data_IF_656553503054
#
_entry.id   IF_656553503054
#
_cell.length_a   1.000
_cell.length_b   1.000
_cell.length_c   1.000
_cell.angle_alpha   90.00
_cell.angle_beta   90.00
_cell.angle_gamma   90.00
#
_symmetry.space_group_name_H-M   'P 1'
#
loop_
_entity.id
_entity.type
_entity.pdbx_description
1 polymer ?
#
# COMPACT_ATOMS: atom_id res chain seq x y z
N UNK A 1 -33.72 -7.66 -11.69
CA UNK A 1 -33.48 -7.04 -13.14
C UNK A 1 -32.13 -6.41 -12.33
N UNK A 2 -30.63 -7.28 -12.77
CA UNK A 2 -29.15 -6.93 -12.17
C UNK A 2 -29.32 -5.53 -13.25
N UNK A 3 -28.74 -4.12 -12.45
CA UNK A 3 -28.71 -3.02 -13.10
C UNK A 3 -27.59 -3.40 -13.94
N UNK A 4 -27.50 -3.26 -15.36
CA UNK A 4 -26.43 -3.15 -16.40
C UNK A 4 -25.08 -2.67 -15.79
N UNK A 5 -24.21 -2.80 -15.36
CA UNK A 5 -23.30 -1.90 -15.02
C UNK A 5 -22.07 -1.82 -16.43
N UNK A 6 -21.35 -0.85 -16.46
CA UNK A 6 -20.41 -0.08 -17.35
C UNK A 6 -18.68 -0.66 -16.89
N UNK A 7 -18.59 -0.68 -15.67
CA UNK A 7 -17.22 -0.05 -14.96
C UNK A 7 -17.30 -1.20 -13.99
N UNK A 8 -16.35 -1.98 -14.11
CA UNK A 8 -16.04 -2.94 -12.69
C UNK A 8 -14.21 -2.35 -12.00
N UNK A 9 -14.20 -2.77 -10.65
CA UNK A 9 -13.09 -2.47 -10.12
C UNK A 9 -12.44 -4.11 -9.23
N UNK A 10 -11.68 -4.71 -9.67
CA UNK A 10 -11.67 -5.97 -8.86
C UNK A 10 -10.33 -6.09 -8.14
N UNK A 11 -10.09 -7.06 -7.42
CA UNK A 11 -8.85 -7.10 -6.48
C UNK A 11 -9.01 -8.06 -5.15
N UNK A 12 -7.94 -8.70 -5.57
CA UNK A 12 -7.52 -10.31 -4.63
C UNK A 12 -7.46 -9.64 -3.13
N UNK A 13 -8.18 -8.35 -2.95
CA UNK A 13 -7.71 -7.63 -1.41
C UNK A 13 -9.00 -7.73 -0.92
N UNK A 14 -8.83 -7.71 0.87
CA UNK A 14 -10.06 -7.95 1.77
C UNK A 14 -10.70 -6.35 2.11
N UNK A 15 -11.93 -5.83 1.28
CA UNK A 15 -12.21 -4.70 1.53
C UNK A 15 -13.75 -4.12 2.20
N UNK A 16 -14.22 -3.83 3.17
CA UNK A 16 -12.93 -2.72 3.65
C UNK A 16 -11.81 -3.54 4.42
N UNK A 17 -10.89 -2.83 4.98
CA UNK A 17 -10.10 -3.40 5.57
C UNK A 17 -9.14 -2.12 6.04
N UNK A 18 -8.31 -2.52 8.06
CA UNK A 18 -7.33 -1.06 8.61
C UNK A 18 -5.77 -1.37 7.55
N UNK A 19 -5.95 -2.28 6.28
CA UNK A 19 -4.60 -2.15 5.51
C UNK A 19 -4.56 -0.75 4.70
N UNK A 20 -3.30 -0.29 4.45
CA UNK A 20 -2.99 0.65 3.14
C UNK A 20 -4.34 0.77 2.08
N UNK A 21 -3.62 -0.97 1.17
CA UNK A 21 -4.53 -1.65 0.25
C UNK A 21 -5.95 -1.10 0.16
N UNK A 22 -6.70 -0.99 1.18
CA UNK A 22 -8.07 -0.67 1.34
C UNK A 22 -8.28 0.78 1.38
N UNK A 23 -7.28 1.44 1.83
CA UNK A 23 -7.28 3.18 1.37
C UNK A 23 -7.52 3.09 0.35
N UNK A 24 -6.24 2.65 -0.31
CA UNK A 24 -5.74 2.58 -2.26
C UNK A 24 -7.18 2.54 -2.76
N UNK A 25 -7.93 1.07 -2.28
CA UNK A 25 -8.89 0.59 -2.64
C UNK A 25 -10.12 1.56 -3.46
N UNK A 26 -10.41 2.23 -2.43
CA UNK A 26 -11.31 2.78 -1.84
C UNK A 26 -11.08 4.17 -2.66
N UNK A 27 -9.85 4.77 -2.94
CA UNK A 27 -9.80 6.21 -3.69
C UNK A 27 -9.57 5.71 -5.37
N UNK A 28 -9.27 4.79 -5.13
CA UNK A 28 -9.02 4.54 -6.93
C UNK A 28 -10.47 3.91 -7.64
N UNK A 29 -10.73 2.48 -6.62
CA UNK A 29 -12.83 2.67 -7.45
C UNK A 29 -13.74 3.43 -7.44
N UNK A 30 -13.96 4.97 -6.59
CA UNK A 30 -14.13 6.08 -6.33
C UNK A 30 -14.48 6.71 -7.74
N UNK A 31 -12.86 6.98 -8.29
CA UNK A 31 -12.63 7.24 -9.45
C UNK A 31 -13.36 7.04 -10.20
N UNK A 32 -13.21 5.97 -10.65
CA UNK A 32 -14.01 4.64 -11.69
C UNK A 32 -15.11 4.61 -11.78
N UNK A 33 -16.07 4.90 -10.31
CA UNK A 33 -17.12 4.62 -10.25
C UNK A 33 -17.91 6.08 -10.34
N UNK A 34 -17.60 7.37 -9.93
CA UNK A 34 -18.18 8.56 -10.30
C UNK A 34 -17.93 8.57 -11.50
N UNK A 35 -17.51 8.49 -12.15
CA UNK A 35 -17.13 8.82 -13.88
C UNK A 35 -18.60 7.66 -14.50
N UNK A 36 -18.28 6.74 -13.95
CA UNK A 36 -19.67 5.78 -14.70
C UNK A 36 -20.52 5.57 -14.10
N UNK A 37 -21.30 6.71 -12.64
CA UNK A 37 -22.42 6.83 -12.14
C UNK A 37 -22.37 5.41 -11.33
N UNK A 38 -21.49 4.95 -11.29
CA UNK A 38 -21.55 3.61 -10.28
C UNK A 38 -20.69 2.37 -10.92
N UNK A 39 -20.83 1.20 -10.49
CA UNK A 39 -20.65 -0.03 -10.95
C UNK A 39 -20.12 -1.25 -9.99
N UNK A 40 -19.23 -1.61 -10.82
CA UNK A 40 -19.41 -3.13 -9.78
C UNK A 40 -18.25 -3.48 -8.92
N UNK A 41 -17.49 -3.41 -7.89
CA UNK A 41 -16.34 -3.75 -6.94
C UNK A 41 -16.48 -5.27 -6.59
N UNK A 42 -15.30 -6.30 -7.11
CA UNK A 42 -15.32 -7.56 -6.96
C UNK A 42 -14.08 -7.36 -5.82
N UNK A 43 -13.97 -7.87 -4.43
CA UNK A 43 -13.17 -8.05 -3.24
C UNK A 43 -13.38 -9.41 -3.14
N UNK A 44 -11.99 -9.44 -2.29
CA UNK A 44 -12.51 -10.91 -0.26
C UNK A 44 -12.92 -10.26 0.33
N UNK A 45 -14.24 -10.84 0.53
CA UNK A 45 -14.69 -10.47 2.02
C UNK A 45 -13.97 -11.51 3.37
N UNK A 46 -15.23 -11.71 4.47
CA UNK A 46 -14.41 -12.41 5.55
C UNK A 46 -14.85 -11.31 7.17
N UNK A 47 -14.50 -12.04 8.01
CA UNK A 47 -14.92 -11.41 9.54
C UNK A 47 -16.73 -11.54 9.16
N UNK A 48 -17.19 -10.53 9.66
CA UNK A 48 -18.30 -9.96 9.79
C UNK A 48 -19.08 -9.04 8.49
N UNK A 49 -18.13 -8.97 7.16
CA UNK A 49 -18.74 -8.09 6.15
C UNK A 49 -19.59 -9.15 5.39
N UNK A 50 -20.73 -8.16 5.24
CA UNK A 50 -21.61 -9.22 4.26
C UNK A 50 -21.22 -9.29 3.08
N UNK A 51 -21.77 -10.47 2.38
CA UNK A 51 -21.20 -10.82 1.02
C UNK A 51 -21.67 -9.94 0.02
N UNK A 52 -23.09 -9.29 0.23
CA UNK A 52 -23.36 -8.12 -0.71
C UNK A 52 -23.52 -6.86 -0.05
N UNK A 53 -22.82 -5.66 -0.29
CA UNK A 53 -23.21 -4.50 -0.38
C UNK A 53 -23.94 -3.93 -1.46
N UNK A 54 -25.01 -2.29 -1.32
CA UNK A 54 -24.94 -1.34 -2.17
C UNK A 54 -24.65 -0.51 -1.51
N UNK A 55 -24.04 0.64 -2.23
CA UNK A 55 -23.65 2.08 -1.62
C UNK A 55 -23.97 2.97 -2.70
N UNK A 56 -25.39 3.81 -2.62
CA UNK A 56 -25.29 4.51 -4.43
C UNK A 56 -25.77 3.32 -5.28
N UNK A 57 -24.78 3.99 -6.17
CA UNK A 57 -24.47 3.58 -7.67
C UNK A 57 -23.63 2.22 -7.59
N UNK A 58 -23.17 1.76 -6.24
CA UNK A 58 -21.80 0.63 -6.38
C UNK A 58 -21.99 -0.45 -5.84
N UNK A 59 -22.46 -1.45 -6.85
CA UNK A 59 -22.40 -2.93 -5.88
C UNK A 59 -21.07 -3.66 -5.41
N UNK A 60 -21.14 -3.56 -4.51
CA UNK A 60 -19.89 -4.31 -3.64
C UNK A 60 -20.35 -5.84 -3.29
N UNK A 61 -19.57 -6.78 -4.24
CA UNK A 61 -19.52 -7.98 -3.87
C UNK A 61 -18.57 -8.64 -3.18
N UNK A 62 -18.39 -9.41 -2.72
CA UNK A 62 -16.88 -10.28 -1.87
C UNK A 62 -17.54 -11.67 -1.73
N UNK A 63 -15.93 -12.20 -1.92
CA UNK A 63 -15.51 -13.49 -2.42
C UNK A 63 -15.59 -13.90 -0.95
N UNK A 64 -16.62 -15.05 -0.05
CA UNK A 64 -16.43 -15.21 1.01
C UNK A 64 -16.20 -16.72 1.98
N UNK A 65 -15.99 -17.67 0.74
CA UNK A 65 -15.29 -18.97 0.81
C UNK A 65 -14.14 -18.95 1.55
N UNK A 66 -14.19 -20.19 1.98
CA UNK A 66 -12.74 -20.10 3.33
C UNK A 66 -12.11 -21.02 2.02
N UNK A 67 -11.33 -20.54 1.80
CA UNK A 67 -10.03 -21.45 1.17
C UNK A 67 -8.78 -21.57 2.03
N UNK A 68 -8.54 -22.28 2.65
CA UNK A 68 -6.86 -21.72 2.68
C UNK A 68 -5.66 -21.96 2.30
N UNK A 69 -5.38 -22.65 1.57
CA UNK A 69 -4.26 -22.36 0.40
C UNK A 69 -4.35 -21.14 -0.82
N UNK A 70 -3.88 -20.43 -0.48
CA UNK A 70 -3.59 -19.12 -1.60
C UNK A 70 -3.22 -19.29 -2.82
N UNK A 71 -3.40 -20.32 -3.57
CA UNK A 71 -2.88 -20.53 -4.89
C UNK A 71 -4.35 -21.05 -5.39
N UNK A 72 -4.96 -21.79 -4.18
CA UNK A 72 -6.38 -22.42 -4.83
C UNK A 72 -7.01 -21.02 -4.74
N UNK A 73 -7.23 -20.35 -3.22
CA UNK A 73 -7.98 -18.98 -3.07
C UNK A 73 -8.26 -18.30 -4.26
N UNK A 74 -7.06 -18.00 -5.08
CA UNK A 74 -6.48 -17.45 -6.67
C UNK A 74 -7.53 -17.67 -7.09
N UNK A 75 -7.05 -19.22 -7.31
CA UNK A 75 -8.25 -19.40 -8.72
C UNK A 75 -9.47 -19.83 -8.28
N UNK A 76 -9.97 -20.04 -7.30
CA UNK A 76 -11.82 -20.01 -6.90
C UNK A 76 -12.56 -18.42 -7.08
N UNK A 77 -11.69 -17.55 -6.94
CA UNK A 77 -11.51 -15.86 -6.79
C UNK A 77 -12.00 -15.61 -8.49
N UNK A 78 -10.32 -16.11 -8.92
CA UNK A 78 -11.16 -15.53 -10.10
C UNK A 78 -11.82 -16.71 -11.00
N UNK A 79 -12.53 -18.02 -11.07
CA UNK A 79 -14.00 -18.53 -11.41
C UNK A 79 -14.98 -17.59 -10.53
N UNK A 80 -14.62 -17.31 -9.30
CA UNK A 80 -16.17 -16.45 -8.87
C UNK A 80 -16.39 -15.30 -9.67
N UNK A 81 -14.90 -14.27 -9.63
CA UNK A 81 -14.93 -13.17 -10.62
C UNK A 81 -15.74 -13.20 -11.97
N UNK A 82 -15.06 -14.31 -12.85
CA UNK A 82 -16.23 -14.28 -14.31
C UNK A 82 -17.39 -14.98 -13.85
N UNK A 83 -18.06 -15.96 -13.34
CA UNK A 83 -19.95 -15.80 -13.10
C UNK A 83 -20.10 -14.12 -12.48
N UNK A 84 -19.58 -13.42 -12.19
CA UNK A 84 -19.88 -12.16 -11.69
C UNK A 84 -19.98 -11.07 -12.57
N UNK A 85 -18.96 -10.82 -13.68
CA UNK A 85 -18.81 -10.34 -14.82
C UNK A 85 -19.67 -10.68 -15.73
N UNK A 86 -20.19 -12.50 -16.20
CA UNK A 86 -21.09 -12.76 -17.26
C UNK A 86 -22.12 -12.03 -17.63
N UNK A 87 -22.81 -11.75 -15.90
CA UNK A 87 -24.39 -11.09 -16.38
C UNK A 87 -24.25 -9.40 -17.49
N UNK A 88 -23.07 -8.52 -17.20
CA UNK A 88 -22.93 -7.34 -17.41
C UNK A 88 -21.54 -7.82 -18.80
N UNK A 89 -21.35 -8.65 -19.58
CA UNK A 89 -20.59 -8.85 -20.73
C UNK A 89 -20.31 -7.77 -21.87
N UNK A 90 -21.89 -7.24 -22.09
CA UNK A 90 -22.47 -6.44 -23.04
C UNK A 90 -22.27 -5.49 -22.73
N UNK A 91 -22.06 -5.24 -21.23
CA UNK A 91 -22.13 -3.22 -21.05
C UNK A 91 -21.07 -2.98 -20.82
N UNK A 92 -20.40 -3.98 -19.99
CA UNK A 92 -18.90 -3.47 -19.60
C UNK A 92 -18.16 -2.89 -20.31
N UNK A 93 -17.52 -1.62 -20.23
CA UNK A 93 -16.75 -0.66 -20.82
C UNK A 93 -15.55 -0.66 -20.13
N UNK A 94 -15.26 -0.80 -19.27
CA UNK A 94 -13.78 -0.60 -18.65
C UNK A 94 -13.73 -1.78 -17.43
N UNK A 95 -12.95 -2.27 -16.70
CA UNK A 95 -11.93 -2.99 -15.92
C UNK A 95 -10.87 -2.64 -15.42
N UNK A 96 -10.81 -2.36 -13.92
CA UNK A 96 -9.54 -1.86 -13.96
C UNK A 96 -9.04 -3.12 -12.49
N UNK A 97 -7.91 -3.51 -12.63
CA UNK A 97 -8.16 -4.58 -11.75
C UNK A 97 -6.74 -4.42 -11.57
N UNK A 98 -6.12 -5.39 -9.77
CA UNK A 98 -4.60 -4.81 -9.08
C UNK A 98 -4.21 -6.67 -9.40
N UNK A 99 -4.53 -6.76 -9.77
CA UNK A 99 -3.63 -8.36 -9.46
C UNK A 99 -3.80 -9.44 -10.93
N UNK A 100 -3.41 -10.45 -10.85
CA UNK A 100 -3.48 -11.44 -12.34
C UNK A 100 -4.78 -12.43 -12.46
N UNK A 101 -4.87 -12.67 -10.55
CA UNK A 101 -6.51 -13.27 -10.60
C UNK A 101 -7.49 -12.56 -11.02
N UNK A 102 -7.89 -11.36 -10.90
CA UNK A 102 -8.76 -10.21 -11.13
C UNK A 102 -8.86 -10.65 -12.94
N UNK A 103 -7.29 -9.82 -13.37
CA UNK A 103 -7.35 -9.37 -14.93
C UNK A 103 -7.74 -10.81 -15.47
N UNK A 104 -7.14 -12.22 -15.29
CA UNK A 104 -7.81 -13.11 -15.96
C UNK A 104 -9.06 -13.42 -16.52
N UNK A 105 -9.98 -13.24 -15.81
CA UNK A 105 -11.41 -13.16 -15.86
C UNK A 105 -11.63 -11.67 -16.84
N UNK A 106 -11.82 -10.73 -16.35
CA UNK A 106 -11.89 -8.97 -16.57
C UNK A 106 -11.47 -9.27 -18.49
N UNK A 107 -10.08 -9.77 -18.92
CA UNK A 107 -10.16 -10.03 -20.11
C UNK A 107 -10.64 -11.19 -21.04
N UNK A 108 -11.65 -11.54 -20.78
CA UNK A 108 -12.67 -12.48 -21.33
C UNK A 108 -13.99 -11.57 -21.68
N UNK A 109 -14.04 -10.64 -21.38
CA UNK A 109 -15.14 -9.70 -21.12
C UNK A 109 -15.59 -8.91 -22.17
N UNK A 110 -14.41 -8.60 -23.45
CA UNK A 110 -13.92 -7.41 -24.15
C UNK A 110 -13.89 -6.03 -23.51
N UNK A 111 -14.25 -5.66 -22.43
CA UNK A 111 -14.01 -4.41 -22.04
C UNK A 111 -12.41 -3.91 -21.96
N UNK A 112 -12.61 -2.78 -21.72
CA UNK A 112 -11.08 -2.20 -21.54
C UNK A 112 -10.01 -2.34 -20.30
N UNK A 113 -9.33 -3.24 -20.18
CA UNK A 113 -8.57 -3.50 -19.11
C UNK A 113 -7.02 -2.39 -18.38
N UNK A 114 -7.46 -1.38 -16.99
CA UNK A 114 -6.64 -0.67 -16.47
C UNK A 114 -5.99 -1.64 -15.34
N UNK A 115 -4.90 -2.28 -15.75
CA UNK A 115 -4.14 -3.41 -14.69
C UNK A 115 -3.75 -2.27 -13.98
N UNK A 116 -3.71 -2.18 -12.46
CA UNK A 116 -2.61 -1.24 -11.43
C UNK A 116 -2.04 -1.93 -10.63
N UNK A 117 -0.38 -2.22 -11.34
CA UNK A 117 0.56 -2.73 -11.24
C UNK A 117 0.86 -2.15 -9.35
N UNK A 118 0.54 -2.54 -8.25
CA UNK A 118 0.89 -2.24 -6.88
C UNK A 118 2.29 -3.08 -6.70
N UNK A 119 2.53 -4.37 -7.35
CA UNK A 119 3.01 -5.29 -6.62
C UNK A 119 3.10 -6.46 -7.86
N UNK A 120 3.71 -7.39 -7.81
CA UNK A 120 4.21 -8.73 -8.76
C UNK A 120 4.15 -9.86 -7.68
N UNK A 121 2.78 -10.63 -7.74
CA UNK A 121 2.72 -12.19 -7.18
C UNK A 121 3.94 -12.88 -6.98
N UNK A 122 4.50 -12.72 -8.14
CA UNK A 122 5.84 -13.18 -8.82
C UNK A 122 7.17 -13.77 -7.98
N UNK A 123 7.07 -12.20 -7.42
CA UNK A 123 8.51 -11.50 -6.93
C UNK A 123 7.93 -11.63 -5.69
N UNK A 124 6.49 -11.12 -4.62
CA UNK A 124 6.36 -11.05 -3.37
C UNK A 124 5.73 -12.72 -2.60
N UNK A 125 5.23 -13.72 -3.55
CA UNK A 125 4.74 -14.84 -3.01
C UNK A 125 5.83 -15.53 -2.20
N UNK A 126 6.91 -15.62 -2.92
CA UNK A 126 8.27 -16.39 -1.77
C UNK A 126 8.34 -15.63 -0.22
N UNK A 127 8.10 -14.55 0.10
CA UNK A 127 7.60 -13.64 1.42
C UNK A 127 7.08 -14.56 2.05
N UNK A 128 5.41 -15.05 1.24
CA UNK A 128 4.21 -15.30 2.35
C UNK A 128 3.98 -17.25 2.09
N UNK A 129 5.26 -17.14 1.47
CA UNK A 129 5.17 -18.47 1.00
C UNK A 129 6.78 -18.83 0.41
N UNK A 130 7.50 -19.63 1.21
CA UNK A 130 9.54 -19.53 1.09
C UNK A 130 9.62 -20.98 0.32
N UNK A 131 8.89 -21.79 0.39
CA UNK A 131 8.64 -23.27 0.22
C UNK A 131 7.76 -23.07 -1.38
N UNK A 132 7.44 -22.18 -1.84
CA UNK A 132 7.03 -22.17 -3.31
C UNK A 132 8.06 -22.46 -4.35
N UNK A 133 7.69 -23.87 -5.06
CA UNK A 133 8.43 -23.93 -6.22
C UNK A 133 8.93 -23.24 -7.05
N UNK A 134 10.35 -23.09 -7.52
CA UNK A 134 10.57 -22.39 -9.05
C UNK A 134 9.58 -22.53 -10.54
N UNK A 135 9.16 -23.77 -10.45
CA UNK A 135 8.20 -23.68 -12.01
C UNK A 135 7.33 -23.11 -10.83
N UNK A 136 6.14 -23.20 -9.86
CA UNK A 136 5.16 -22.48 -9.77
C UNK A 136 5.28 -20.80 -10.03
N UNK A 137 6.86 -20.17 -9.31
CA UNK A 137 7.09 -18.90 -9.53
C UNK A 137 7.21 -18.37 -11.18
N UNK A 138 7.44 -19.43 -11.85
CA UNK A 138 7.42 -18.81 -13.19
C UNK A 138 6.56 -19.33 -13.93
N UNK A 139 5.42 -20.14 -13.70
CA UNK A 139 4.01 -19.91 -13.71
C UNK A 139 3.13 -19.03 -13.74
N UNK A 140 3.13 -18.37 -12.62
CA UNK A 140 2.63 -17.06 -11.81
C UNK A 140 3.23 -16.12 -12.90
N UNK A 141 4.81 -15.93 -13.05
CA UNK A 141 5.13 -14.74 -13.70
C UNK A 141 4.53 -14.88 -15.04
N UNK A 142 4.52 -15.59 -15.73
CA UNK A 142 3.67 -15.68 -17.44
C UNK A 142 1.93 -15.08 -17.34
N UNK A 143 1.47 -15.83 -16.16
CA UNK A 143 0.26 -15.24 -16.31
C UNK A 143 0.13 -13.81 -15.91
N UNK A 144 0.81 -13.20 -15.39
CA UNK A 144 1.36 -11.63 -15.08
C UNK A 144 1.48 -11.11 -15.82
N UNK A 145 2.71 -11.82 -16.96
CA UNK A 145 3.48 -10.58 -18.19
C UNK A 145 2.32 -10.97 -19.39
N UNK A 146 1.32 -12.31 -19.25
CA UNK A 146 0.43 -12.17 -19.87
C UNK A 146 -1.06 -11.33 -19.75
N UNK A 147 -1.11 -10.62 -18.78
CA UNK A 147 -1.91 -9.84 -18.20
C UNK A 147 -1.46 -8.77 -18.40
N UNK A 148 -0.55 -8.44 -18.20
CA UNK A 148 0.22 -6.94 -18.47
C UNK A 148 0.52 -6.41 -19.49
N UNK A 149 0.67 -7.50 -20.35
CA UNK A 149 0.57 -7.03 -22.08
C UNK A 149 -0.72 -6.95 -22.85
N UNK A 150 -1.66 -7.35 -22.47
CA UNK A 150 -2.86 -7.48 -22.47
C UNK A 150 -3.84 -6.09 -21.92
N UNK A 151 -2.97 -5.25 -20.95
CA UNK A 151 -3.69 -4.32 -20.51
C UNK A 151 -3.96 -3.05 -21.74
N UNK A 152 -4.97 -2.50 -21.67
CA UNK A 152 -5.03 -1.43 -22.52
C UNK A 152 -4.12 -0.10 -22.14
N UNK A 153 -3.84 0.06 -20.33
CA UNK A 153 -3.37 0.46 -19.41
C UNK A 153 -2.54 0.10 -18.72
N UNK A 154 -1.47 0.50 -18.06
CA UNK A 154 -0.56 -0.28 -16.72
C UNK A 154 -0.68 0.61 -16.07
N UNK A 155 -1.30 1.09 -14.96
CA UNK A 155 -1.12 2.31 -13.85
C UNK A 155 0.04 1.83 -12.64
N UNK A 156 0.87 2.33 -12.45
CA UNK A 156 1.88 1.54 -11.42
C UNK A 156 2.57 3.35 -10.39
N UNK A 157 2.42 2.99 -9.05
CA UNK A 157 2.88 3.89 -8.10
C UNK A 157 4.17 4.48 -7.85
N UNK A 158 5.01 3.95 -8.98
CA UNK A 158 6.35 4.57 -8.41
C UNK A 158 7.61 4.34 -10.25
N UNK A 159 8.34 4.53 -10.41
CA UNK A 159 9.02 4.66 -11.66
C UNK A 159 9.72 3.49 -11.27
N UNK A 160 10.18 2.68 -10.05
CA UNK A 160 10.92 1.40 -10.10
C UNK A 160 9.95 0.39 -10.46
N UNK A 161 9.01 0.21 -9.72
CA UNK A 161 7.88 -0.52 -10.38
C UNK A 161 7.44 -0.45 -11.94
N UNK A 162 7.21 0.58 -12.66
CA UNK A 162 7.50 0.93 -13.99
C UNK A 162 8.32 0.31 -14.62
N UNK A 163 9.33 0.14 -14.71
CA UNK A 163 10.86 -0.14 -14.80
C UNK A 163 10.35 -1.97 -14.83
N UNK A 164 9.99 -2.45 -13.85
CA UNK A 164 10.15 -3.85 -13.36
C UNK A 164 8.43 -4.16 -14.44
N UNK A 165 7.85 -3.41 -14.63
CA UNK A 165 6.22 -4.05 -15.92
C UNK A 165 6.78 -3.81 -17.31
N UNK A 166 7.42 -2.37 -17.53
CA UNK A 166 8.67 -2.75 -19.09
C UNK A 166 9.24 -3.93 -19.47
N UNK A 167 9.85 -4.56 -17.99
CA UNK A 167 11.26 -4.87 -18.46
C UNK A 167 10.65 -6.60 -18.66
N UNK A 168 9.11 -6.48 -18.59
CA UNK A 168 7.67 -7.47 -18.58
C UNK A 168 7.30 -7.98 -20.03
N UNK A 169 7.95 -6.62 -21.05
CA UNK A 169 7.33 -6.95 -21.86
C UNK A 169 5.91 -5.69 -22.15
N UNK A 170 5.59 -4.95 -21.16
CA UNK A 170 4.47 -4.04 -21.22
C UNK A 170 4.97 -2.43 -22.20
N UNK A 171 4.90 -2.24 -23.48
CA UNK A 171 4.83 -1.03 -24.14
C UNK A 171 5.11 0.34 -23.07
N UNK A 172 6.07 1.02 -23.29
CA UNK A 172 6.46 2.12 -22.35
C UNK A 172 5.05 3.00 -22.16
N UNK A 173 4.78 3.89 -23.60
CA UNK A 173 3.46 4.14 -23.64
C UNK A 173 1.87 4.03 -23.01
N UNK A 174 1.73 2.76 -22.50
CA UNK A 174 0.69 2.09 -22.04
C UNK A 174 1.29 2.22 -20.20
N UNK A 175 2.44 2.43 -19.81
CA UNK A 175 2.87 2.80 -18.30
C UNK A 175 2.34 3.96 -18.24
N UNK A 176 1.67 4.22 -17.21
CA UNK A 176 1.37 5.09 -16.35
C UNK A 176 1.31 5.47 -14.91
N UNK A 177 2.40 6.91 -14.73
CA UNK A 177 2.68 6.95 -13.36
C UNK A 177 2.18 7.39 -12.48
N UNK A 178 0.63 6.87 -11.40
CA UNK A 178 -0.29 7.18 -10.67
C UNK A 178 0.12 7.12 -8.76
N UNK A 179 0.89 8.31 -8.74
CA UNK A 179 1.56 8.02 -7.22
C UNK A 179 0.67 8.10 -6.03
N UNK A 180 0.39 7.33 -4.86
CA UNK A 180 -0.17 7.21 -4.13
C UNK A 180 -0.36 8.92 -3.58
N UNK A 181 -1.30 8.94 -3.19
CA UNK A 181 -1.60 9.87 -2.32
C UNK A 181 -2.10 9.79 -0.65
N UNK A 182 -1.93 11.20 -0.14
CA UNK A 182 -2.13 11.32 1.39
C UNK A 182 -2.76 12.44 1.91
N UNK A 183 -3.75 12.53 2.54
CA UNK A 183 -4.38 14.14 2.72
C UNK A 183 -3.93 14.56 3.82
N UNK A 184 -3.57 15.95 4.22
CA UNK A 184 -3.12 16.66 5.39
C UNK A 184 -4.08 16.72 5.90
N UNK A 185 -3.26 16.39 7.30
CA UNK A 185 -3.52 16.38 8.75
C UNK A 185 -3.89 17.42 9.04
N UNK A 186 -5.35 17.72 9.70
CA UNK A 186 -5.80 18.82 10.55
C UNK A 186 -4.60 19.43 11.61
N UNK A 187 -4.39 20.91 11.66
CA UNK A 187 -3.39 21.07 12.75
C UNK A 187 -3.77 21.04 14.21
N UNK A 188 -5.12 21.15 14.48
CA UNK A 188 -5.77 20.33 15.45
C UNK A 188 -6.05 19.55 15.84
N UNK A 189 -5.47 18.52 14.91
CA UNK A 189 -5.74 16.95 15.20
C UNK A 189 -5.90 16.47 16.86
N UNK A 190 -6.49 16.02 17.42
CA UNK A 190 -6.00 16.01 18.97
C UNK A 190 -5.16 14.68 19.33
N UNK A 191 -4.24 14.61 20.33
CA UNK A 191 -3.40 14.05 20.59
C UNK A 191 -4.01 12.75 21.07
N UNK A 192 -3.49 11.38 20.58
CA UNK A 192 -3.84 9.95 21.35
C UNK A 192 -3.53 9.93 22.88
N UNK A 193 -5.14 9.95 23.59
CA UNK A 193 -4.80 9.77 25.13
C UNK A 193 -4.15 8.91 25.54
N UNK A 194 -3.26 7.94 24.92
CA UNK A 194 -2.54 6.99 25.50
C UNK A 194 -1.12 6.79 25.19
N UNK A 195 -0.75 8.17 24.14
CA UNK A 195 0.30 8.54 23.47
C UNK A 195 1.53 8.76 24.75
N UNK A 196 2.80 8.38 24.72
CA UNK A 196 3.91 8.66 25.37
C UNK A 196 4.15 10.02 25.32
N UNK A 197 4.59 10.86 26.31
CA UNK A 197 5.18 11.94 26.09
C UNK A 197 6.09 12.21 25.14
N UNK A 198 7.06 11.93 24.82
CA UNK A 198 7.89 11.89 23.62
C UNK A 198 7.97 10.67 22.90
N UNK A 199 7.68 10.32 21.73
CA UNK A 199 8.19 8.94 21.13
C UNK A 199 8.45 9.08 19.15
N UNK A 200 8.96 8.28 19.61
CA UNK A 200 8.88 8.11 17.48
C UNK A 200 8.19 6.87 16.86
N UNK A 201 8.06 7.17 16.13
CA UNK A 201 6.73 6.03 15.65
C UNK A 201 7.16 5.40 13.80
N UNK A 202 6.48 4.21 14.42
CA UNK A 202 6.52 3.50 12.68
C UNK A 202 4.69 2.71 12.72
N UNK A 203 4.49 3.03 11.24
CA UNK A 203 3.15 2.89 11.13
C UNK A 203 3.41 2.03 9.45
N UNK A 204 3.00 0.96 9.43
CA UNK A 204 2.26 -0.03 8.41
C UNK A 204 2.79 -1.79 8.89
N UNK A 205 2.78 -2.56 7.41
CA UNK A 205 2.61 -4.07 8.07
C UNK A 205 3.92 -4.58 9.10
N UNK A 206 3.91 -5.77 9.28
CA UNK A 206 4.97 -5.79 9.97
C UNK A 206 5.62 -7.16 9.50
N UNK A 207 5.52 -7.09 7.97
CA UNK A 207 6.74 -8.34 7.10
C UNK A 207 8.17 -7.76 7.20
N UNK A 208 9.21 -8.90 7.07
CA UNK A 208 10.26 -8.84 7.13
C UNK A 208 10.46 -7.69 6.06
N UNK A 209 10.36 -7.42 4.74
CA UNK A 209 10.88 -6.51 4.16
C UNK A 209 10.92 -4.91 4.66
N UNK A 210 9.62 -4.75 5.88
CA UNK A 210 9.42 -3.72 6.32
C UNK A 210 10.55 -3.68 7.44
N UNK A 211 11.54 -3.96 7.76
CA UNK A 211 12.89 -4.33 8.40
C UNK A 211 12.51 -3.38 10.34
N UNK A 212 10.83 -4.03 10.86
CA UNK A 212 10.67 -3.34 11.84
C UNK A 212 11.97 -4.27 12.74
N UNK A 213 12.64 -5.49 12.86
CA UNK A 213 13.38 -6.14 13.54
C UNK A 213 14.52 -4.97 13.31
N UNK A 214 15.09 -4.48 11.99
CA UNK A 214 16.41 -3.09 12.59
C UNK A 214 15.75 -2.16 13.09
N UNK A 215 14.80 -1.79 12.67
CA UNK A 215 14.40 -0.13 14.05
C UNK A 215 14.33 -0.76 15.60
N UNK A 216 13.93 -1.95 16.07
CA UNK A 216 14.05 -2.45 17.20
C UNK A 216 15.64 -2.42 17.59
N UNK A 217 16.61 -2.99 16.86
CA UNK A 217 18.03 -2.50 17.31
C UNK A 217 18.48 -1.70 16.90
N UNK A 218 17.79 -0.05 15.88
CA UNK A 218 18.47 0.69 16.18
C UNK A 218 17.94 1.31 17.69
N UNK A 219 16.31 1.14 17.96
CA UNK A 219 16.24 1.77 19.18
C UNK A 219 16.74 0.84 21.14
N UNK A 220 17.15 0.05 20.50
CA UNK A 220 18.07 -0.61 21.98
C UNK A 220 19.35 0.20 21.96
N UNK A 221 20.12 1.26 20.72
CA UNK A 221 21.00 1.69 21.20
C UNK A 221 20.63 3.02 21.39
N UNK A 222 19.21 3.49 21.72
CA UNK A 222 18.56 4.97 22.13
C UNK A 222 18.57 4.23 23.65
N UNK A 223 18.83 3.79 24.47
CA UNK A 223 18.73 3.44 25.46
C UNK A 223 18.79 4.40 26.62
N UNK A 224 19.93 5.32 26.54
CA UNK A 224 20.15 6.38 27.08
C UNK A 224 19.46 7.48 26.69
N UNK A 225 18.27 7.31 25.99
CA UNK A 225 16.85 8.75 25.92
C UNK A 225 16.06 7.78 26.84
N UNK A 226 15.74 8.01 28.34
CA UNK A 226 14.74 7.07 29.07
C UNK A 226 13.55 7.94 29.02
N UNK A 227 13.13 9.01 28.11
CA UNK A 227 11.88 9.51 28.01
C UNK A 227 11.28 9.75 26.65
N UNK A 228 12.11 8.60 25.61
CA UNK A 228 12.23 8.38 24.22
C UNK A 228 11.21 6.76 24.47
N UNK A 229 9.96 6.91 23.61
CA UNK A 229 9.28 5.76 22.92
C UNK A 229 9.43 5.31 21.69
N UNK A 230 9.16 3.96 21.37
CA UNK A 230 9.24 3.96 20.09
C UNK A 230 7.34 3.51 20.08
N UNK A 231 6.83 4.03 19.48
CA UNK A 231 5.48 3.52 19.16
C UNK A 231 5.29 2.81 17.66
N UNK A 232 4.35 1.38 17.81
CA UNK A 232 4.32 0.78 16.38
C UNK A 232 3.08 0.24 15.87
N UNK A 233 2.11 1.43 15.36
CA UNK A 233 1.08 1.39 14.79
C UNK A 233 1.15 0.02 13.54
N UNK A 234 -0.21 -0.74 13.71
CA UNK A 234 0.14 -2.05 12.74
C UNK A 234 -1.52 -2.46 12.61
N UNK A 235 -1.67 -2.64 11.52
CA UNK A 235 -2.86 -3.47 11.15
C UNK A 235 -2.73 -4.80 11.43
N UNK A 236 -2.00 -5.72 11.69
CA UNK A 236 -2.25 -6.81 11.90
C UNK A 236 -2.63 -7.25 13.34
N UNK A 237 -2.87 -8.76 13.39
CA UNK A 237 -3.31 -8.51 14.93
C UNK A 237 -2.01 -9.00 15.63
N UNK A 238 -2.26 -9.02 17.12
CA UNK A 238 -1.20 -9.34 17.96
C UNK A 238 -0.46 -10.34 17.94
N UNK A 239 -1.10 -11.68 17.58
CA UNK A 239 -0.99 -13.36 17.47
C UNK A 239 0.29 -13.13 16.21
N UNK A 240 0.28 -12.09 14.98
CA UNK A 240 1.24 -12.36 13.83
C UNK A 240 2.72 -11.54 14.83
N UNK A 241 2.27 -10.51 15.32
CA UNK A 241 3.59 -9.76 15.73
C UNK A 241 4.28 -10.65 17.02
N UNK A 242 3.93 -11.51 17.61
CA UNK A 242 4.98 -11.98 18.65
C UNK A 242 6.26 -12.00 18.51
N UNK A 243 6.28 -12.24 17.35
CA UNK A 243 8.11 -12.98 16.93
C UNK A 243 9.18 -11.47 17.70
N UNK A 244 8.83 -10.38 16.69
CA UNK A 244 8.49 -9.22 16.98
C UNK A 244 8.76 -8.08 18.55
N UNK A 245 7.31 -8.43 19.59
CA UNK A 245 7.45 -8.43 20.50
C UNK A 245 8.03 -9.23 21.51
N UNK A 246 8.70 -10.49 21.27
CA UNK A 246 9.65 -10.74 21.79
C UNK A 246 11.19 -10.35 21.44
N UNK A 247 11.57 -10.04 20.41
CA UNK A 247 12.35 -9.17 20.20
C UNK A 247 12.62 -7.82 20.68
N UNK A 248 11.32 -7.37 20.94
CA UNK A 248 11.74 -6.09 21.85
C UNK A 248 11.65 -5.95 23.47
N UNK A 249 11.32 -6.79 23.82
CA UNK A 249 11.55 -7.64 25.24
C UNK A 249 12.69 -7.98 25.75
N UNK A 250 13.50 -8.62 24.62
CA UNK A 250 14.73 -9.16 24.74
C UNK A 250 15.96 -8.17 24.85
N UNK A 251 15.52 -7.27 23.76
CA UNK A 251 16.38 -6.20 23.50
C UNK A 251 16.37 -5.16 25.04
N UNK A 252 15.51 -4.81 25.62
CA UNK A 252 14.83 -4.38 26.38
C UNK A 252 14.60 -2.59 25.82
N UNK A 253 13.65 -3.05 24.38
CA UNK A 253 12.99 -1.55 24.08
C UNK A 253 11.90 -1.25 24.49
N UNK A 254 11.45 -0.34 25.30
CA UNK A 254 9.84 0.28 25.64
C UNK A 254 9.10 0.17 24.07
N UNK A 255 8.38 -0.18 23.93
CA UNK A 255 7.83 -0.34 22.60
C UNK A 255 5.76 -0.20 23.22
N UNK A 256 5.35 0.91 22.71
CA UNK A 256 3.77 0.91 22.60
C UNK A 256 3.45 0.26 21.36
N UNK A 257 2.89 -0.60 21.46
CA UNK A 257 2.55 -1.44 20.24
C UNK A 257 0.90 -0.91 20.13
N UNK A 258 0.16 -0.60 19.02
CA UNK A 258 -1.10 -0.55 18.45
C UNK A 258 -1.44 -1.57 17.19
N UNK A 259 -2.01 -2.18 17.78
CA UNK A 259 -2.83 -3.52 17.16
C UNK A 259 -4.13 -3.18 16.61
N UNK A 260 -3.88 -3.38 15.25
CA UNK A 260 -5.57 -3.31 14.39
C UNK A 260 -6.14 -1.81 14.68
N UNK A 261 -5.14 -0.90 14.87
CA UNK A 261 -5.32 0.33 14.86
C UNK A 261 -6.51 0.88 13.35
N UNK A 262 -7.52 1.61 13.49
CA UNK A 262 -7.98 2.21 12.27
C UNK A 262 -6.93 3.21 11.94
N UNK A 263 -7.62 3.22 10.13
CA UNK A 263 -6.67 4.05 9.38
C UNK A 263 -7.12 5.75 9.53
N UNK A 264 -8.25 6.37 10.01
CA UNK A 264 -8.57 7.53 10.33
C UNK A 264 -7.69 7.66 11.66
N UNK A 265 -7.24 6.68 13.04
CA UNK A 265 -6.52 7.24 13.81
C UNK A 265 -5.06 7.29 13.85
N UNK A 266 -4.52 6.79 12.61
CA UNK A 266 -3.15 6.96 11.99
C UNK A 266 -2.29 8.22 11.86
N UNK A 267 -3.11 9.31 11.58
CA UNK A 267 -2.96 10.73 11.18
C UNK A 267 -2.70 10.98 12.53
N UNK A 268 -3.50 10.88 13.60
CA UNK A 268 -2.96 11.52 15.33
C UNK A 268 -1.54 11.46 15.88
N UNK A 269 -1.36 9.52 15.26
CA UNK A 269 -0.37 9.21 15.74
C UNK A 269 0.90 9.80 15.24
N UNK A 270 1.09 9.92 13.83
CA UNK A 270 1.78 10.72 12.74
C UNK A 270 2.04 12.33 13.68
N UNK A 271 1.47 12.61 13.61
CA UNK A 271 1.15 14.34 13.93
C UNK A 271 2.01 14.92 15.52
N UNK A 272 1.48 13.97 16.42
CA UNK A 272 2.40 13.98 17.30
C UNK A 272 3.48 13.49 17.67
N UNK A 273 4.01 12.47 17.10
CA UNK A 273 5.23 11.96 16.89
C UNK A 273 6.45 13.33 16.54
N UNK A 274 7.58 12.60 17.32
CA UNK A 274 9.25 13.66 17.23
C UNK A 274 9.29 13.37 15.46
N UNK A 275 9.64 12.29 14.78
CA UNK A 275 9.93 11.75 13.72
C UNK A 275 9.07 10.63 13.27
N UNK A 276 8.89 10.30 12.27
CA UNK A 276 8.84 8.94 11.97
C UNK A 276 9.75 8.13 11.22
N UNK A 277 9.62 6.79 10.98
CA UNK A 277 10.76 5.71 10.49
C UNK A 277 10.02 4.85 9.45
N UNK A 278 10.81 4.75 8.64
CA UNK A 278 10.63 4.16 7.07
C UNK A 278 11.68 3.18 6.76
N UNK A 279 11.83 1.83 7.61
CA UNK A 279 13.08 1.48 7.59
C UNK A 279 13.60 0.30 6.49
N UNK A 280 12.71 0.04 5.87
CA UNK A 280 12.83 -0.61 5.01
C UNK A 280 13.55 -2.22 4.08
N UNK A 281 13.71 -3.18 4.59
CA UNK A 281 14.96 -3.86 4.34
C UNK A 281 15.23 -3.97 2.69
N UNK A 282 16.81 -3.92 2.26
CA UNK A 282 17.10 -4.11 0.80
C UNK A 282 16.97 -5.56 0.31
N UNK A 283 15.49 -5.95 -0.02
CA UNK A 283 15.72 -7.07 -0.98
C UNK A 283 14.84 -6.82 -2.20
N UNK A 284 14.86 -8.05 -2.43
CA UNK A 284 14.28 -8.14 -4.46
C UNK A 284 12.99 -7.25 -4.69
N UNK A 285 11.85 -7.58 -3.69
CA UNK A 285 10.29 -6.91 -3.57
C UNK A 285 10.82 -5.65 -3.39
N UNK A 286 11.41 -4.89 -2.45
CA UNK A 286 11.81 -3.54 -2.48
C UNK A 286 12.31 -2.84 -3.53
N UNK A 287 13.57 -3.70 -4.30
CA UNK A 287 14.31 -3.23 -4.75
C UNK A 287 14.04 -3.59 -6.12
N UNK A 288 13.82 -4.67 -6.48
CA UNK A 288 13.54 -5.09 -8.20
C UNK A 288 12.25 -4.72 -8.60
N UNK A 289 11.33 -5.03 -7.47
CA UNK A 289 9.76 -4.35 -8.51
C UNK A 289 9.19 -3.26 -7.35
N UNK A 290 9.91 -2.73 -5.95
CA UNK A 290 9.54 -1.75 -5.74
C UNK A 290 8.28 -1.25 -4.82
N UNK A 291 7.75 -0.40 -4.34
CA UNK A 291 6.76 -0.06 -4.10
C UNK A 291 6.53 1.72 -3.81
N UNK A 292 5.20 1.81 -3.53
CA UNK A 292 5.09 3.27 -3.22
C UNK A 292 4.68 3.54 -1.75
N UNK A 293 5.24 3.48 -0.63
CA UNK A 293 4.97 3.26 0.94
C UNK A 293 3.99 4.82 0.95
N UNK A 294 2.88 4.32 1.63
CA UNK A 294 1.71 5.14 2.01
C UNK A 294 1.82 5.51 3.05
N UNK A 295 2.54 4.71 3.87
CA UNK A 295 3.32 5.76 5.48
C UNK A 295 4.37 6.59 5.18
N UNK A 296 4.51 6.55 4.40
CA UNK A 296 5.67 7.65 4.16
C UNK A 296 5.02 9.17 3.64
N UNK A 297 4.00 8.90 2.77
CA UNK A 297 3.11 9.71 2.23
C UNK A 297 2.19 9.72 3.72
N UNK A 298 1.66 9.55 4.36
CA UNK A 298 1.07 9.56 5.43
C UNK A 298 1.82 10.81 6.32
N UNK A 299 3.27 10.33 7.20
CA UNK A 299 3.73 10.70 7.52
C UNK A 299 4.35 12.15 7.33
N UNK A 300 4.42 12.62 5.78
CA UNK A 300 4.85 14.10 4.82
C UNK A 300 3.45 14.63 5.33
N UNK A 301 2.47 14.11 5.39
CA UNK A 301 1.12 14.55 5.22
C UNK A 301 0.97 15.21 6.50
N UNK A 302 1.40 14.85 7.35
CA UNK A 302 1.19 14.89 9.04
C UNK A 302 2.26 16.07 9.24
N UNK A 303 3.45 16.46 8.56
CA UNK A 303 4.13 17.22 8.97
C UNK A 303 5.13 17.05 9.26
N UNK A 304 5.12 15.72 9.55
CA UNK A 304 6.13 14.69 10.42
C UNK A 304 7.53 14.13 9.37
N UNK A 305 8.70 14.91 10.40
CA UNK A 305 10.01 14.17 9.56
C UNK A 305 10.44 12.88 9.41
N UNK A 306 10.44 12.05 8.52
CA UNK A 306 11.35 10.93 8.07
C UNK A 306 12.31 10.54 8.14
N UNK A 307 12.76 9.24 8.65
CA UNK A 307 14.00 8.62 8.59
C UNK A 307 13.88 7.50 7.81
N UNK A 308 14.62 7.37 6.39
CA UNK A 308 14.13 6.41 5.80
C UNK A 308 15.31 5.52 5.46
N UNK A 309 15.56 3.97 5.07
CA UNK A 309 16.24 3.64 4.38
C UNK A 309 16.63 4.02 3.05
N UNK A 310 17.77 3.98 2.74
CA UNK A 310 18.06 4.77 1.00
C UNK A 310 17.79 3.84 0.10
N UNK A 311 16.46 3.89 -0.36
CA UNK A 311 16.25 2.82 -1.57
C UNK A 311 15.27 3.91 -2.45
N UNK A 312 15.68 3.35 -3.54
CA UNK A 312 15.38 4.08 -5.23
C UNK A 312 13.43 4.77 -4.50
N UNK A 313 12.32 3.39 -4.36
CA UNK A 313 11.14 4.03 -4.15
C UNK A 313 11.08 4.88 -2.80
N UNK A 314 11.97 5.43 -2.05
CA UNK A 314 12.33 6.24 -0.56
C UNK A 314 12.32 7.40 -1.47
N UNK A 315 13.58 7.28 -2.55
CA UNK A 315 14.31 8.50 -2.70
C UNK A 315 12.36 9.30 -3.70
N UNK A 316 11.69 8.33 -4.67
CA UNK A 316 11.38 9.11 -5.48
C UNK A 316 9.78 9.25 -4.39
N UNK A 317 9.66 9.28 -3.33
CA UNK A 317 8.68 9.77 -2.29
C UNK A 317 9.37 10.85 -1.72
N UNK A 318 10.23 11.10 -1.34
CA UNK A 318 10.45 11.97 -0.12
C UNK A 318 11.05 13.14 -0.72
N UNK A 319 12.43 12.72 -2.30
CA UNK A 319 13.62 13.36 -2.54
C UNK A 319 14.21 13.65 -1.29
N UNK A 320 14.65 14.90 -1.04
CA UNK A 320 15.60 15.45 -0.03
C UNK A 320 15.35 16.02 0.67
N UNK A 321 13.22 15.57 1.04
CA UNK A 321 12.76 16.03 2.25
C UNK A 321 12.67 14.95 3.50
N UNK A 322 13.96 13.89 3.15
CA UNK A 322 14.23 13.04 4.13
C UNK A 322 15.14 12.73 4.74
N UNK A 323 15.65 11.97 5.93
CA UNK A 323 16.85 11.50 6.43
C UNK A 323 16.61 10.30 6.01
N UNK A 324 18.38 9.92 4.98
CA UNK A 324 18.67 8.57 4.32
C UNK A 324 19.67 7.93 5.43
N UNK A 325 19.66 6.74 5.25
CA UNK A 325 20.43 6.03 5.86
C UNK A 325 20.63 4.50 5.42
N UNK A 326 21.39 3.85 5.20
CA UNK A 326 21.90 2.15 4.33
C UNK A 326 21.17 1.76 5.00
N UNK A 327 19.41 0.89 3.72
CA UNK A 327 19.03 -0.28 4.59
C UNK A 327 19.79 -1.16 5.04
N UNK A 328 19.26 -2.14 6.39
CA UNK A 328 19.48 -3.05 6.91
C UNK A 328 20.69 -2.57 7.98
N UNK A 329 20.89 -1.29 8.96
CA UNK A 329 21.77 -1.16 9.58
C UNK A 329 21.19 -0.25 10.89
N UNK A 330 21.02 -0.86 11.78
CA UNK A 330 20.62 -0.44 13.01
C UNK A 330 21.79 0.56 13.71
N UNK A 331 22.48 0.52 13.79
CA UNK A 331 23.41 1.61 14.15
C UNK A 331 23.45 3.53 13.49
N UNK A 332 23.47 2.99 11.94
CA UNK A 332 22.90 4.31 10.95
C UNK A 332 21.99 4.51 11.50
N UNK A 333 21.04 4.05 11.74
CA UNK A 333 19.52 4.25 11.77
C UNK A 333 19.30 4.90 13.52
N UNK A 334 20.04 4.59 14.17
CA UNK A 334 19.99 5.15 15.49
C UNK A 334 20.57 6.56 15.25
N UNK A 335 21.79 6.56 15.04
CA UNK A 335 22.46 7.63 14.71
C UNK A 335 21.73 8.36 13.74
N UNK A 336 20.84 8.34 12.96
CA UNK A 336 19.83 9.05 12.47
C UNK A 336 18.85 10.07 13.10
N UNK A 337 18.24 9.11 14.12
CA UNK A 337 17.12 9.13 14.71
C UNK A 337 17.85 9.93 16.17
N UNK A 338 18.85 10.03 16.77
CA UNK A 338 19.43 10.67 17.42
C UNK A 338 19.75 12.29 16.76
N UNK A 339 20.55 12.31 16.02
CA UNK A 339 20.81 13.78 15.33
C UNK A 339 19.84 14.27 14.94
N UNK A 340 18.31 13.74 14.47
CA UNK A 340 17.19 14.39 13.87
C UNK A 340 16.51 14.96 15.61
N UNK A 341 16.24 14.31 16.60
CA UNK A 341 15.99 14.42 17.82
C UNK A 341 16.90 15.82 18.66
N UNK A 342 18.33 15.84 18.42
CA UNK A 342 19.06 16.97 18.78
C UNK A 342 18.84 18.33 18.34
N UNK A 343 18.17 17.85 17.11
CA UNK A 343 18.05 19.36 15.91
C UNK A 343 16.66 19.36 15.64
N UNK A 344 15.47 19.89 16.51
CA UNK A 344 13.83 19.80 16.45
C UNK A 344 14.04 20.80 15.40
N UNK A 345 14.25 21.65 15.25
CA UNK A 345 14.30 22.77 14.00
C UNK A 345 14.01 22.05 12.42
N UNK A 346 15.30 21.48 12.27
CA UNK A 346 15.11 20.44 11.12
C UNK A 346 14.60 19.41 11.12
N UNK A 347 13.51 18.99 12.06
CA UNK A 347 12.69 17.79 12.35
C UNK A 347 11.38 18.51 11.33
N UNK A 348 11.24 19.81 12.17
CA UNK A 348 10.34 21.15 12.10
C UNK A 348 10.18 21.63 10.40
N UNK A 349 11.17 22.18 9.31
CA UNK A 349 11.61 22.34 8.46
C UNK A 349 11.40 21.66 7.43
N UNK A 350 11.95 20.08 7.67
CA UNK A 350 11.63 19.12 6.99
C UNK A 350 10.34 18.72 6.49
N UNK A 351 9.23 18.32 8.20
CA UNK A 351 7.91 18.43 8.32
C UNK A 351 7.10 19.32 7.35
N UNK A 352 6.92 20.23 7.83
CA UNK A 352 6.74 21.37 7.08
C UNK A 352 7.05 21.47 5.25
N UNK A 353 7.96 21.17 4.62
CA UNK A 353 8.36 21.32 3.56
C UNK A 353 7.44 19.94 2.75
N UNK A 354 7.53 18.57 3.90
CA UNK A 354 6.97 17.65 3.42
C UNK A 354 5.60 18.04 3.15
N UNK A 355 4.95 18.13 3.97
CA UNK A 355 3.49 18.99 3.60
C UNK A 355 3.19 19.45 2.96
N UNK A 356 4.04 20.90 2.49
CA UNK A 356 3.61 21.40 1.74
C UNK A 356 3.75 20.62 -0.03
N UNK A 357 5.18 19.76 -0.07
CA UNK A 357 4.73 19.11 -1.43
C UNK A 357 3.47 18.05 -1.58
N UNK A 358 3.05 17.45 0.05
CA UNK A 358 1.88 16.85 -0.05
C UNK A 358 0.63 17.68 -1.36
N UNK A 359 0.61 19.32 -0.58
CA UNK A 359 -0.67 19.68 -0.90
C UNK A 359 -0.70 20.36 -2.07
N UNK A 360 1.14 20.65 -2.13
CA UNK A 360 1.42 21.04 -4.22
C UNK A 360 0.94 19.64 -5.33
N UNK A 361 0.62 18.80 -4.55
CA UNK A 361 0.42 17.63 -5.60
C UNK A 361 0.18 16.07 -5.75
N UNK A 362 0.58 15.84 -4.42
CA UNK A 362 0.15 14.55 -3.88
C UNK A 362 -0.60 14.27 -2.84
N UNK A 363 -1.76 15.19 -2.65
CA UNK A 363 -3.17 14.52 -1.84
C UNK A 363 -3.79 13.27 -2.58
N UNK A 364 -4.93 12.70 -2.16
CA UNK A 364 -5.81 11.43 -2.68
C UNK A 364 -6.57 11.75 -3.79
N UNK A 365 -6.29 13.46 -4.34
CA UNK A 365 -7.81 13.97 -5.30
C UNK A 365 -6.48 14.16 -6.32
N UNK A 366 -5.22 14.68 -6.69
CA UNK A 366 -4.44 14.74 -7.41
C UNK A 366 -3.94 12.63 -7.55
N UNK A 367 -3.93 11.92 -7.24
CA UNK A 367 -4.13 11.04 -7.37
C UNK A 367 -4.68 10.44 -8.20
N UNK A 368 -6.00 10.78 -7.77
CA UNK A 368 -7.78 10.41 -8.68
C UNK A 368 -7.57 11.36 -10.23
N UNK A 369 -6.81 12.51 -9.62
CA UNK A 369 -6.67 13.72 -11.39
C UNK A 369 -6.15 12.62 -11.83
N UNK A 370 -4.60 12.16 -11.77
CA UNK A 370 -4.32 11.27 -12.52
C UNK A 370 -4.52 10.36 -13.45
N UNK A 371 -5.29 9.72 -12.32
CA UNK A 371 -6.45 8.20 -12.65
C UNK A 371 -7.34 8.78 -13.72
N UNK A 372 -7.93 9.47 -13.61
CA UNK A 372 -8.82 9.42 -14.46
C UNK A 372 -8.45 10.46 -15.70
N UNK A 373 -7.18 11.19 -15.92
CA UNK A 373 -6.33 11.42 -17.54
C UNK A 373 -6.02 9.80 -18.02
N UNK A 374 -5.47 8.92 -17.41
CA UNK A 374 -5.36 7.06 -18.28
C UNK A 374 -7.06 6.84 -18.68
N UNK A 375 -8.37 6.73 -17.32
CA UNK A 375 -9.14 6.24 -18.07
C UNK A 375 -9.94 7.10 -19.35
N UNK A 376 -9.01 8.57 -19.40
CA UNK A 376 -9.62 9.36 -20.67
C UNK A 376 -8.80 8.58 -21.78
N UNK A 377 -7.49 8.12 -21.59
CA UNK A 377 -6.59 7.73 -22.42
C UNK A 377 -6.84 6.47 -23.10
N UNK A 378 -7.74 5.81 -21.98
CA UNK A 378 -8.04 4.55 -22.02
C UNK A 378 -9.31 4.28 -23.06
N UNK A 379 -10.24 5.79 -23.01
CA UNK A 379 -11.46 5.31 -23.32
C UNK A 379 -11.39 6.11 -24.75
N UNK A 380 -10.98 7.17 -24.97
CA UNK A 380 -10.27 7.81 -26.03
C UNK A 380 -10.14 6.92 -27.61
N UNK A 381 -9.09 5.58 -27.20
CA UNK A 381 -8.99 4.62 -27.81
C UNK A 381 -9.70 3.05 -28.10
#
# INVERSE_FOLDING_TARGET
VTDAHRAAYIAFDRFPSAKGSAVHIRHMAAELFDRHGGGLLCVLGGGDLPAYQREGGVEIVRFTDVVPNLLDRARAFSAWVADRLEPHHDTLEICHVRDPWSALPALTTGARLVYEANGLPSIELPYAWPMAAPSTLAKIREIEEHCLRRASAVVVPSYVIGTAVTDRGVAPDRVHLVPNGADPVAADVPRPPDAPGRYVVYVGALQPWQGVDVLLRAFARLADLTDLSLVVCSSVTPSRSRPLVRLAERLGVPVTWRFQLPHEDVAAWLAHAELSVAPLTATPRNLEQGCSPIKVWESMAAGTAVVASDLPVIREVLGDLGRFVPPDRPAELARAVRVLLEYPEICRDLGERSRQKIIGGYTWKHARSRLAEVYDLVVAH
#
